data_IF_459056455614
#
_entry.id   IF_459056455614
#
_cell.length_a   1.000
_cell.length_b   1.000
_cell.length_c   1.000
_cell.angle_alpha   90.00
_cell.angle_beta   90.00
_cell.angle_gamma   90.00
#
_symmetry.space_group_name_H-M   'P 1'
#
loop_
_entity.id
_entity.type
_entity.pdbx_description
1 polymer ?
#
# COMPACT_ATOMS: atom_id res chain seq x y z
N UNK A 1 0.61 7.84 -20.45
CA UNK A 1 -0.29 7.51 -20.27
C UNK A 1 -0.79 5.74 -20.55
N UNK A 2 -0.43 5.51 -21.93
CA UNK A 2 -0.94 4.16 -21.91
C UNK A 2 -0.15 2.94 -21.68
N UNK A 3 1.37 3.79 -21.18
CA UNK A 3 2.52 2.54 -20.96
C UNK A 3 1.39 1.64 -20.32
N UNK A 4 1.17 1.42 -19.12
CA UNK A 4 0.52 -0.12 -18.73
C UNK A 4 -0.46 -0.82 -19.71
N UNK A 5 -1.06 -0.70 -20.20
CA UNK A 5 -1.65 -1.64 -21.65
C UNK A 5 -0.68 -1.60 -22.21
N UNK A 6 0.23 -0.88 -22.80
CA UNK A 6 0.97 -1.49 -23.66
C UNK A 6 1.93 -1.90 -23.38
N UNK A 7 2.26 -2.08 -22.11
CA UNK A 7 3.54 -3.00 -21.21
C UNK A 7 2.21 -4.77 -20.82
N UNK A 8 1.86 -4.65 -21.82
CA UNK A 8 0.97 -6.02 -21.27
C UNK A 8 -0.17 -6.00 -20.32
N UNK A 9 -0.50 -5.00 -19.28
CA UNK A 9 -1.36 -4.98 -18.20
C UNK A 9 -2.65 -5.23 -18.81
N UNK A 10 -3.49 -6.77 -18.44
CA UNK A 10 -4.65 -6.97 -18.97
C UNK A 10 -5.62 -6.17 -18.39
N UNK A 11 -5.62 -6.17 -17.09
CA UNK A 11 -6.59 -5.92 -16.10
C UNK A 11 -5.89 -5.60 -14.44
N UNK A 12 -6.61 -4.55 -13.80
CA UNK A 12 -6.23 -4.00 -12.70
C UNK A 12 -7.40 -4.22 -11.48
N UNK A 13 -7.55 -5.32 -10.60
CA UNK A 13 -8.56 -5.63 -9.71
C UNK A 13 -8.69 -4.39 -8.60
N UNK A 14 -7.51 -4.02 -7.85
CA UNK A 14 -7.34 -3.45 -7.21
C UNK A 14 -6.11 -2.48 -7.16
N UNK A 15 -6.19 -1.04 -7.14
CA UNK A 15 -4.83 -0.22 -7.33
C UNK A 15 -4.97 0.41 -5.63
N UNK A 16 -4.09 0.38 -5.16
CA UNK A 16 -3.31 0.91 -3.83
C UNK A 16 -2.92 1.99 -3.86
N UNK A 17 -3.34 3.52 -3.75
CA UNK A 17 -2.41 4.57 -3.99
C UNK A 17 -2.51 5.88 -2.82
N UNK A 18 -1.23 6.23 -2.51
CA UNK A 18 -1.17 7.16 -1.66
C UNK A 18 -1.81 8.27 -1.40
N UNK A 19 -2.81 8.49 -0.62
CA UNK A 19 -3.91 9.40 -0.38
C UNK A 19 -3.27 11.01 -0.71
N UNK A 20 -4.34 11.48 -1.87
CA UNK A 20 -4.24 13.17 -2.60
C UNK A 20 -3.95 14.17 -1.36
N UNK A 21 -3.84 13.80 -0.15
CA UNK A 21 -4.15 14.94 1.37
C UNK A 21 -2.51 14.94 1.89
N UNK A 22 -1.95 13.91 1.23
CA UNK A 22 -0.73 13.10 2.25
C UNK A 22 0.81 14.12 1.74
N UNK A 23 0.73 14.92 0.66
CA UNK A 23 2.02 15.63 0.39
C UNK A 23 2.85 16.84 1.17
N UNK A 24 2.15 16.72 1.85
CA UNK A 24 2.73 18.08 2.94
C UNK A 24 4.11 17.88 3.70
N UNK A 25 5.04 16.86 3.29
CA UNK A 25 6.06 16.89 3.96
C UNK A 25 7.72 17.14 2.87
N UNK A 26 8.46 17.77 2.98
CA UNK A 26 9.23 18.33 1.83
C UNK A 26 10.53 17.36 2.42
N UNK A 27 10.55 16.88 3.19
CA UNK A 27 12.27 15.84 3.53
C UNK A 27 11.95 14.38 2.93
N UNK A 28 10.77 14.04 2.49
CA UNK A 28 10.31 12.30 1.72
C UNK A 28 10.12 12.30 0.57
N UNK A 29 11.26 11.88 -0.14
CA UNK A 29 10.47 11.37 -1.41
C UNK A 29 9.45 10.32 -1.11
N UNK A 30 8.20 10.52 -1.62
CA UNK A 30 6.82 9.76 -1.12
C UNK A 30 6.32 10.12 -2.51
N UNK A 31 6.50 8.60 -2.98
CA UNK A 31 5.30 8.69 -4.12
C UNK A 31 4.18 9.40 -5.03
N UNK A 32 5.33 10.33 -5.19
CA UNK A 32 4.09 11.86 -5.29
C UNK A 32 3.73 11.83 -6.88
N UNK A 33 2.91 10.65 -7.26
CA UNK A 33 1.91 10.53 -8.56
C UNK A 33 0.70 11.44 -8.47
N UNK A 34 0.59 12.57 -9.05
CA UNK A 34 -0.18 14.02 -8.52
C UNK A 34 -1.37 13.00 -9.98
N UNK A 35 -2.50 13.13 -9.76
CA UNK A 35 -2.72 12.83 -10.76
C UNK A 35 -3.43 11.06 -11.50
N UNK A 36 -2.04 10.29 -10.64
CA UNK A 36 -2.02 8.96 -10.73
C UNK A 36 -4.18 8.35 -10.47
N UNK A 37 -4.88 8.74 -8.97
CA UNK A 37 -5.76 8.07 -9.15
C UNK A 37 -6.63 8.33 -10.11
N UNK A 38 -6.42 9.68 -10.36
CA UNK A 38 -7.71 9.71 -12.16
C UNK A 38 -6.82 8.77 -13.28
N UNK A 39 -5.44 8.99 -13.55
CA UNK A 39 -5.26 8.10 -14.94
C UNK A 39 -6.02 6.69 -14.61
N UNK A 40 -5.59 6.11 -13.73
CA UNK A 40 -5.99 4.70 -13.14
C UNK A 40 -7.59 4.76 -13.15
N UNK A 41 -8.33 5.57 -12.97
CA UNK A 41 -9.82 5.69 -13.55
C UNK A 41 -10.09 5.84 -14.77
N UNK A 42 -9.21 6.55 -15.47
CA UNK A 42 -9.41 6.69 -16.86
C UNK A 42 -8.87 6.06 -17.82
N UNK A 43 -8.20 4.87 -17.74
CA UNK A 43 -7.30 3.62 -17.91
C UNK A 43 -8.29 2.32 -17.58
N UNK A 44 -8.65 2.04 -16.51
CA UNK A 44 -9.44 0.82 -15.63
C UNK A 44 -10.20 1.69 -14.97
N UNK A 45 -11.55 1.98 -15.84
CA UNK A 45 -12.49 2.40 -14.66
C UNK A 45 -13.12 1.38 -13.72
N UNK A 46 -13.33 0.05 -14.08
CA UNK A 46 -13.79 -0.86 -13.46
C UNK A 46 -12.33 -1.42 -11.88
N UNK A 47 -11.51 -0.62 -12.27
CA UNK A 47 -10.14 -0.85 -11.46
C UNK A 47 -10.67 0.28 -9.95
N UNK A 48 -10.64 -1.01 -8.86
CA UNK A 48 -11.32 -0.15 -6.69
C UNK A 48 -9.84 0.55 -6.68
N UNK A 49 -10.29 1.90 -6.90
CA UNK A 49 -9.04 2.88 -6.56
C UNK A 49 -9.20 3.03 -4.73
N UNK A 50 -8.11 2.26 -3.81
CA UNK A 50 -8.17 2.54 -2.40
C UNK A 50 -6.55 3.23 -2.35
N UNK A 51 -6.66 4.06 -0.84
CA UNK A 51 -6.20 4.84 -0.48
C UNK A 51 -4.82 3.67 0.65
N UNK A 52 -3.90 4.01 0.43
CA UNK A 52 -2.89 2.81 0.96
C UNK A 52 -2.45 3.41 2.57
N UNK A 53 -3.36 2.60 3.46
CA UNK A 53 -2.91 2.69 4.67
C UNK A 53 -2.06 2.66 4.90
N UNK A 54 -1.12 1.87 4.84
CA UNK A 54 0.30 1.88 4.84
C UNK A 54 1.23 3.31 4.92
N UNK A 55 0.74 4.05 4.17
CA UNK A 55 1.19 5.70 3.86
C UNK A 55 0.44 6.51 4.60
N UNK A 56 -0.49 5.65 4.83
CA UNK A 56 -1.40 6.35 5.80
C UNK A 56 -0.54 6.72 7.50
N UNK A 57 -0.54 5.53 7.72
CA UNK A 57 0.45 5.06 9.21
C UNK A 57 1.55 5.57 9.24
N UNK A 58 2.64 5.56 8.06
CA UNK A 58 3.44 6.05 7.91
C UNK A 58 4.06 7.55 8.02
N UNK A 59 2.86 8.16 7.61
CA UNK A 59 2.37 9.46 7.60
C UNK A 59 2.48 9.90 9.02
N UNK A 60 1.53 9.13 9.70
CA UNK A 60 0.72 9.48 10.99
C UNK A 60 1.94 9.32 12.23
N UNK A 61 3.19 8.18 11.95
CA UNK A 61 4.52 8.25 12.59
C UNK A 61 5.52 9.05 12.70
N UNK A 62 5.05 10.33 11.73
CA UNK A 62 6.04 11.08 11.51
C UNK A 62 6.02 12.09 12.34
N UNK A 63 5.10 12.47 12.61
CA UNK A 63 4.46 13.53 13.70
C UNK A 63 4.28 12.79 14.83
N UNK A 64 5.43 11.16 15.79
CA UNK A 64 5.10 10.90 16.32
C UNK A 64 6.33 10.80 16.95
N UNK A 65 6.98 10.90 18.24
CA UNK A 65 8.21 10.79 18.82
C UNK A 65 8.54 9.39 19.18
N UNK A 66 10.24 9.22 18.77
CA UNK A 66 10.78 7.57 18.53
C UNK A 66 9.85 6.64 19.87
N UNK A 67 10.32 7.05 20.84
CA UNK A 67 9.34 6.49 22.06
C UNK A 67 8.04 6.22 21.82
N UNK A 68 7.58 6.73 21.89
CA UNK A 68 5.80 6.52 21.24
C UNK A 68 5.37 5.97 20.02
N UNK A 69 6.25 6.06 18.92
CA UNK A 69 5.97 5.08 17.88
C UNK A 69 5.15 3.51 17.92
N UNK A 70 5.84 3.45 18.66
CA UNK A 70 5.01 1.55 19.06
C UNK A 70 3.95 1.72 19.18
N UNK A 71 3.80 2.72 20.41
CA UNK A 71 2.41 2.97 21.08
C UNK A 71 1.04 3.02 20.02
N UNK A 72 1.46 3.84 19.42
CA UNK A 72 0.62 4.93 18.27
C UNK A 72 0.82 3.81 17.13
N UNK A 73 1.66 3.07 16.91
CA UNK A 73 1.31 2.12 15.76
C UNK A 73 0.84 1.12 16.08
N UNK A 74 0.36 0.61 17.23
CA UNK A 74 -0.25 -0.45 17.99
C UNK A 74 -1.69 -0.16 18.04
N UNK A 75 -2.05 1.31 18.18
CA UNK A 75 -3.78 1.82 18.36
C UNK A 75 -3.68 2.12 16.93
N UNK A 76 -3.38 2.56 15.88
CA UNK A 76 -3.50 2.73 14.63
C UNK A 76 -4.02 1.43 13.96
N UNK A 77 -3.51 0.00 14.18
CA UNK A 77 -3.59 -1.30 14.01
C UNK A 77 -5.07 -1.63 14.36
N UNK A 78 -5.42 -0.91 15.74
CA UNK A 78 -7.48 -1.20 15.90
C UNK A 78 -7.86 -0.91 14.82
N UNK A 79 -7.42 0.27 14.46
CA UNK A 79 -8.25 0.88 13.22
C UNK A 79 -8.40 0.41 12.60
N UNK A 80 -7.51 0.10 11.25
CA UNK A 80 -7.31 -0.97 10.01
C UNK A 80 -7.79 -2.34 10.00
N UNK A 81 -7.86 -2.76 11.54
CA UNK A 81 -8.09 -4.23 11.99
C UNK A 81 -9.53 -4.86 12.02
N UNK A 82 -10.24 -3.56 12.24
CA UNK A 82 -11.85 -3.62 12.63
C UNK A 82 -12.65 -4.20 11.46
N UNK A 83 -13.34 -4.96 11.93
CA UNK A 83 -14.32 -6.16 11.17
C UNK A 83 -15.05 -4.92 10.00
N UNK A 84 -15.18 -3.69 10.37
CA UNK A 84 -16.54 -3.03 9.79
C UNK A 84 -15.89 -1.42 9.93
N UNK A 85 -16.51 -0.99 8.55
CA UNK A 85 -16.06 0.94 8.96
C UNK A 85 -16.49 1.45 10.19
N UNK A 86 -17.79 1.01 10.55
CA UNK A 86 -18.41 1.86 11.96
C UNK A 86 -17.44 1.44 12.94
N UNK A 87 -17.02 0.43 13.35
CA UNK A 87 -16.12 -0.65 14.54
C UNK A 87 -14.59 0.69 14.14
N UNK A 88 -14.58 0.61 13.13
CA UNK A 88 -13.32 1.51 12.84
C UNK A 88 -13.23 3.09 12.77
N UNK A 89 -14.22 3.26 12.90
CA UNK A 89 -15.23 4.70 13.35
C UNK A 89 -14.86 4.86 14.41
N UNK A 90 -15.64 4.00 15.48
CA UNK A 90 -15.05 4.27 16.80
C UNK A 90 -13.93 3.88 17.61
N UNK A 91 -13.35 3.09 17.17
CA UNK A 91 -11.64 3.02 16.80
C UNK A 91 -10.73 4.40 16.95
N UNK A 92 -11.34 4.77 15.75
CA UNK A 92 -10.44 6.36 15.45
C UNK A 92 -11.24 7.01 16.80
N UNK A 93 -12.16 7.00 16.98
CA UNK A 93 -12.88 8.75 17.91
C UNK A 93 -11.85 8.08 19.12
N UNK A 94 -12.15 6.79 19.59
CA UNK A 94 -11.12 6.36 20.90
C UNK A 94 -9.62 6.92 20.59
N UNK A 95 -9.03 6.43 19.32
CA UNK A 95 -7.64 6.95 19.26
C UNK A 95 -7.47 8.60 19.53
N UNK A 96 -8.28 9.33 18.44
CA UNK A 96 -8.39 10.85 18.78
C UNK A 96 -8.32 11.35 20.52
N UNK A 97 -9.42 10.88 21.36
CA UNK A 97 -9.35 10.81 22.45
C UNK A 97 -8.03 11.14 23.23
N UNK A 98 -7.35 9.72 23.05
CA UNK A 98 -6.51 8.88 24.15
C UNK A 98 -5.20 10.18 23.10
N UNK A 99 -5.09 10.17 22.21
CA UNK A 99 -3.79 10.83 21.94
C UNK A 99 -4.20 12.57 21.35
N UNK A 100 -5.12 13.49 21.35
CA UNK A 100 -5.52 14.01 21.28
C UNK A 100 -4.32 15.60 21.90
N UNK A 101 -4.22 15.26 23.26
CA UNK A 101 -3.61 16.01 23.68
C UNK A 101 -1.70 16.02 23.25
N UNK A 102 -1.00 14.95 22.62
CA UNK A 102 0.04 14.96 22.31
C UNK A 102 0.31 14.56 20.77
N UNK A 103 -0.49 14.22 20.20
CA UNK A 103 -0.46 14.28 18.78
C UNK A 103 -2.03 14.73 17.87
N UNK A 104 -2.42 15.94 18.39
CA UNK A 104 -3.84 16.23 17.47
C UNK A 104 -4.04 16.59 16.49
N UNK A 105 -2.69 16.43 15.13
CA UNK A 105 -2.56 16.40 13.85
C UNK A 105 -3.35 14.78 12.93
N UNK A 106 -3.14 13.96 14.02
CA UNK A 106 -3.50 12.59 13.71
C UNK A 106 -4.42 11.99 12.84
N UNK A 107 -5.47 12.02 13.84
CA UNK A 107 -7.03 11.97 14.01
C UNK A 107 -7.42 12.77 12.56
N UNK A 108 -7.25 14.08 12.36
CA UNK A 108 -7.97 15.10 11.52
C UNK A 108 -7.13 14.61 10.17
N UNK A 109 -5.95 14.22 10.22
CA UNK A 109 -5.11 13.23 8.76
C UNK A 109 -6.23 11.96 8.18
N UNK A 110 -6.69 11.10 9.26
CA UNK A 110 -7.39 10.37 8.82
C UNK A 110 -8.69 10.40 8.20
N UNK A 111 -9.34 11.44 9.25
CA UNK A 111 -10.81 11.72 9.29
C UNK A 111 -11.07 12.34 7.47
N UNK A 112 -9.73 13.14 7.04
CA UNK A 112 -9.73 13.63 5.72
C UNK A 112 -9.61 12.73 5.04
N UNK A 113 -9.74 11.62 4.84
CA UNK A 113 -8.89 10.80 3.97
C UNK A 113 -9.89 9.31 4.34
N UNK A 114 -11.06 9.58 5.14
CA UNK A 114 -11.80 8.13 5.75
C UNK A 114 -12.39 8.21 4.05
N UNK A 115 -13.22 8.92 3.81
CA UNK A 115 -13.68 8.44 2.43
C UNK A 115 -12.90 7.35 1.30
N UNK A 116 -11.84 8.02 1.25
CA UNK A 116 -10.85 6.86 0.65
C UNK A 116 -10.81 5.47 1.41
N UNK A 117 -10.61 4.99 2.87
CA UNK A 117 -10.39 4.36 3.82
C UNK A 117 -11.46 3.29 3.94
N UNK A 118 -12.51 3.90 3.33
CA UNK A 118 -13.87 2.56 3.99
C UNK A 118 -14.09 1.65 2.81
N UNK A 119 -13.68 2.07 1.30
CA UNK A 119 -13.76 1.15 0.38
C UNK A 119 -12.66 -0.02 0.84
N UNK A 120 -11.47 0.37 1.71
CA UNK A 120 -10.68 -1.19 2.07
C UNK A 120 -11.67 -2.39 3.24
N UNK A 121 -12.65 -1.64 4.09
CA UNK A 121 -13.39 -2.65 4.87
C UNK A 121 -14.43 -3.35 3.92
N UNK A 122 -14.36 -3.02 2.37
CA UNK A 122 -15.29 -4.02 1.82
C UNK A 122 -14.63 -5.48 1.34
N UNK A 123 -13.45 -5.66 1.66
CA UNK A 123 -12.20 -6.80 1.38
C UNK A 123 -12.59 -7.24 2.38
N UNK A 124 -12.03 -8.80 2.33
CA UNK A 124 -11.80 -10.00 3.30
C UNK A 124 -10.54 -9.79 4.41
N UNK A 125 -10.33 -9.83 5.36
CA UNK A 125 -9.54 -10.09 6.17
C UNK A 125 -8.18 -10.24 5.45
N UNK A 126 -8.04 -11.51 5.10
CA UNK A 126 -7.29 -12.21 4.02
C UNK A 126 -6.77 -11.49 3.09
N UNK A 127 -7.36 -10.58 2.22
CA UNK A 127 -7.27 -9.60 1.31
C UNK A 127 -6.94 -8.60 1.96
N UNK A 128 -7.21 -7.85 2.81
CA UNK A 128 -6.96 -6.84 3.32
C UNK A 128 -5.10 -6.68 3.85
N UNK A 129 -5.30 -7.80 4.68
CA UNK A 129 -3.65 -8.24 5.56
C UNK A 129 -2.34 -8.42 4.10
N UNK A 130 -2.91 -8.78 3.04
CA UNK A 130 -2.05 -8.49 1.69
C UNK A 130 -2.04 -7.12 1.49
N UNK A 131 -2.87 -6.35 1.60
CA UNK A 131 -3.20 -4.87 0.58
C UNK A 131 -2.18 -3.88 2.30
N UNK A 132 -2.07 -4.40 3.22
CA UNK A 132 -1.66 -3.84 3.97
C UNK A 132 0.20 -4.29 4.59
N UNK A 133 -0.12 -5.18 4.10
CA UNK A 133 1.36 -6.06 4.12
C UNK A 133 2.42 -5.68 3.29
N UNK A 134 3.86 -4.60 3.52
CA UNK A 134 4.68 -4.36 2.62
C UNK A 134 5.76 -5.70 2.46
N UNK A 135 5.53 -6.51 3.16
CA UNK A 135 6.77 -7.40 3.08
C UNK A 135 6.99 -8.10 1.83
N UNK A 136 5.76 -8.69 0.89
CA UNK A 136 6.09 -8.55 -0.46
C UNK A 136 6.77 -7.95 -1.41
N UNK A 137 6.72 -6.91 -1.28
CA UNK A 137 7.85 -5.25 -2.30
C UNK A 137 8.78 -4.96 -1.47
N UNK A 138 8.65 -5.29 0.03
CA UNK A 138 10.14 -4.75 0.90
C UNK A 138 10.98 -5.88 0.73
N UNK A 139 10.32 -6.78 0.31
CA UNK A 139 11.09 -8.47 0.39
C UNK A 139 12.22 -8.16 -1.02
N UNK A 140 10.98 -8.07 -1.92
CA UNK A 140 11.64 -8.06 -3.13
C UNK A 140 12.32 -6.54 -3.59
N UNK A 141 12.22 -5.53 -3.32
CA UNK A 141 13.33 -4.18 -3.08
C UNK A 141 14.13 -4.65 -2.31
N UNK A 142 14.60 -5.54 -1.44
CA UNK A 142 15.78 -5.41 -0.60
C UNK A 142 16.59 -6.57 -1.03
N UNK A 143 16.05 -7.49 -2.28
CA UNK A 143 16.78 -8.12 -2.99
C UNK A 143 17.38 -7.41 -4.23
N UNK A 144 16.47 -6.68 -4.93
CA UNK A 144 17.21 -5.42 -5.85
C UNK A 144 18.17 -4.62 -5.38
N UNK A 145 18.03 -4.12 -3.92
CA UNK A 145 18.97 -3.26 -3.17
C UNK A 145 20.35 -3.62 -3.34
N UNK A 146 19.97 -5.14 -2.20
CA UNK A 146 21.47 -6.13 -2.29
C UNK A 146 22.20 -5.98 -3.70
N UNK A 147 21.41 -6.71 -4.61
CA UNK A 147 22.20 -7.08 -6.28
C UNK A 147 22.86 -5.70 -6.17
N UNK A 148 22.46 -4.51 -6.50
CA UNK A 148 22.74 -3.29 -7.02
C UNK A 148 23.83 -2.73 -5.81
N UNK A 149 23.53 -2.80 -4.55
CA UNK A 149 24.92 -2.02 -3.79
C UNK A 149 26.03 -3.12 -3.85
N UNK A 150 26.36 -4.16 -4.56
CA UNK A 150 27.65 -4.52 -4.70
C UNK A 150 28.24 -4.21 -6.14
N UNK A 151 27.91 -3.23 -6.47
CA UNK A 151 27.42 -3.11 -8.42
C UNK A 151 28.41 -1.47 -8.26
N UNK A 152 28.35 -0.82 -7.27
CA UNK A 152 28.91 0.57 -7.67
C UNK A 152 28.59 1.63 -8.39
N UNK A 153 28.83 1.39 -9.59
CA UNK A 153 28.54 2.36 -11.07
C UNK A 153 28.34 0.96 -12.20
N UNK A 154 27.63 1.38 -13.14
CA UNK A 154 26.83 0.67 -14.33
C UNK A 154 27.09 1.70 -15.49
N UNK A 155 27.90 1.07 -16.32
CA UNK A 155 28.27 1.68 -17.96
C UNK A 155 26.95 2.23 -18.50
N UNK A 156 26.35 1.49 -18.51
CA UNK A 156 24.93 1.58 -19.66
C UNK A 156 23.48 1.45 -18.41
N UNK A 157 22.28 2.11 -19.20
CA UNK A 157 21.39 2.22 -18.51
C UNK A 157 21.13 0.67 -18.96
N UNK A 158 21.51 -0.18 -19.96
CA UNK A 158 20.97 -1.17 -20.31
C UNK A 158 21.51 -2.50 -19.40
N UNK A 159 22.77 -2.36 -18.62
CA UNK A 159 23.39 -3.08 -17.98
C UNK A 159 22.78 -3.44 -16.55
N UNK A 160 22.09 -2.03 -16.06
CA UNK A 160 21.33 -2.03 -14.85
C UNK A 160 20.25 -2.50 -15.05
N UNK A 161 19.48 -2.40 -15.99
CA UNK A 161 18.33 -3.01 -16.57
C UNK A 161 17.94 -4.58 -16.37
N UNK A 162 19.24 -4.99 -17.35
CA UNK A 162 19.59 -6.40 -17.22
C UNK A 162 20.20 -6.82 -15.60
N UNK A 163 20.69 -6.20 -15.09
CA UNK A 163 21.11 -6.58 -13.46
C UNK A 163 19.79 -6.71 -12.76
N UNK A 164 19.03 -5.92 -12.98
CA UNK A 164 17.80 -5.95 -12.25
C UNK A 164 16.63 -7.06 -12.28
N UNK A 165 16.68 -7.01 -13.95
CA UNK A 165 16.15 -8.49 -14.42
C UNK A 165 16.44 -9.71 -14.01
N UNK A 166 17.81 -9.92 -14.02
CA UNK A 166 17.62 -11.20 -13.55
C UNK A 166 18.06 -10.78 -12.03
N UNK A 167 17.89 -10.44 -10.87
CA UNK A 167 17.33 -10.35 -9.63
C UNK A 167 16.35 -10.52 -9.20
N UNK A 168 15.42 -9.92 -10.01
CA UNK A 168 13.79 -10.52 -10.40
C UNK A 168 13.61 -11.71 -10.19
N UNK A 169 14.05 -12.29 -11.71
CA UNK A 169 14.12 -13.97 -12.14
C UNK A 169 14.83 -14.82 -11.53
N UNK A 170 15.86 -14.56 -10.82
CA UNK A 170 16.45 -15.36 -9.30
C UNK A 170 15.58 -15.53 -7.87
N UNK A 171 15.06 -14.01 -8.03
CA UNK A 171 13.74 -14.19 -6.81
C UNK A 171 12.45 -15.16 -7.00
N UNK A 172 11.89 -14.80 -8.26
CA UNK A 172 11.27 -15.31 -8.74
C UNK A 172 11.06 -17.39 -8.60
N UNK A 173 11.95 -17.69 -8.78
CA UNK A 173 12.70 -19.33 -8.35
C UNK A 173 12.80 -19.68 -7.38
N UNK A 174 12.83 -19.06 -6.17
CA UNK A 174 12.87 -19.03 -4.54
C UNK A 174 11.91 -18.57 -4.11
N UNK A 175 10.85 -17.87 -4.75
CA UNK A 175 9.80 -17.16 -3.87
C UNK A 175 9.20 -18.26 -2.82
N UNK A 176 8.69 -18.12 -1.68
CA UNK A 176 7.27 -18.41 -1.26
C UNK A 176 6.03 -17.86 -1.67
N UNK A 177 5.40 -17.98 -1.90
CA UNK A 177 3.71 -17.24 -1.67
C UNK A 177 3.31 -16.91 -0.58
N UNK A 178 3.14 -15.48 -0.56
CA UNK A 178 2.69 -14.99 0.75
C UNK A 178 1.34 -15.92 1.65
N UNK A 179 1.78 -16.26 3.29
CA UNK A 179 0.93 -17.21 3.60
C UNK A 179 -0.49 -17.45 3.15
N UNK A 180 -0.80 -16.01 3.13
CA UNK A 180 -2.59 -15.57 2.90
C UNK A 180 -2.66 -15.36 1.66
N UNK A 181 -2.09 -15.79 0.69
CA UNK A 181 -2.62 -15.26 -1.18
C UNK A 181 -3.26 -16.94 -1.44
N UNK A 182 -3.29 -18.32 -0.94
CA UNK A 182 -4.24 -19.11 -1.25
C UNK A 182 -5.83 -18.61 -0.50
N UNK A 183 -5.96 -18.15 0.58
CA UNK A 183 -7.08 -17.43 1.28
C UNK A 183 -7.24 -16.55 0.52
N UNK A 184 -6.74 -15.25 0.43
CA UNK A 184 -6.88 -14.34 -0.35
C UNK A 184 -7.70 -14.52 -1.89
N UNK A 185 -6.68 -15.68 -2.58
CA UNK A 185 -6.85 -15.47 -4.04
C UNK A 185 -8.60 -16.30 -4.23
N UNK A 186 -8.92 -17.01 -3.17
CA UNK A 186 -10.39 -17.67 -3.32
C UNK A 186 -11.20 -16.73 -2.96
N UNK A 187 -11.01 -15.61 -2.43
CA UNK A 187 -12.04 -14.40 -2.36
C UNK A 187 -11.86 -13.39 -3.40
N UNK A 188 -10.73 -13.10 -3.91
CA UNK A 188 -10.86 -12.50 -5.24
C UNK A 188 -11.47 -13.36 -6.42
N UNK A 189 -11.54 -14.78 -6.22
CA UNK A 189 -12.36 -15.50 -7.17
C UNK A 189 -13.94 -15.27 -7.08
N UNK A 190 -13.82 -14.89 -5.77
CA UNK A 190 -15.93 -14.64 -5.50
C UNK A 190 -16.17 -13.37 -5.61
N UNK A 191 -15.20 -12.30 -5.00
CA UNK A 191 -15.50 -10.89 -5.37
C UNK A 191 -15.44 -10.41 -7.06
N UNK A 192 -14.58 -10.72 -7.82
CA UNK A 192 -14.21 -10.55 -8.65
C UNK A 192 -14.43 -11.82 -9.80
N UNK A 193 -15.50 -12.49 -9.93
CA UNK A 193 -15.85 -13.61 -10.97
C UNK A 193 -15.48 -13.60 -12.12
N UNK A 194 -15.78 -12.78 -12.75
CA UNK A 194 -15.86 -12.20 -14.58
C UNK A 194 -14.58 -12.28 -14.57
N UNK A 195 -13.88 -11.06 -13.86
CA UNK A 195 -12.65 -10.79 -14.46
C UNK A 195 -11.63 -11.38 -13.54
N UNK A 196 -11.17 -12.23 -12.49
CA UNK A 196 -10.62 -13.06 -11.91
C UNK A 196 -10.11 -14.23 -13.44
N UNK A 197 -11.21 -15.32 -13.23
CA UNK A 197 -11.09 -15.94 -14.16
C UNK A 197 -11.37 -15.89 -15.98
N UNK A 198 -10.56 -14.99 -16.57
CA UNK A 198 -10.51 -14.55 -17.85
C UNK A 198 -9.16 -15.29 -17.92
#
# INVERSE_FOLDING_TARGET
>A
MNELKNRGVQDILIAVVPSQGLQANPCRVTDGLKGFPDAITAAFPDAAVQTCIVHLVRHSLNFCAWKDRKAVAADLRLIYGAPTADQAAAELDAFEEKWAGKYASIAPAWRRAWQEVIPFFAFDPAIRKIIYTTNAMESLNRVIRKSIKTRGSFPTEEAATKLIYLAIRNFEKGGRNVREWFAARNQFAIMFDERFNA
#
